data_IF_582063265210
#
_entry.id   IF_582063265210
#
_cell.length_a   1.000
_cell.length_b   1.000
_cell.length_c   1.000
_cell.angle_alpha   90.00
_cell.angle_beta   90.00
_cell.angle_gamma   90.00
#
_symmetry.space_group_name_H-M   'P 1'
#
loop_
_entity.id
_entity.type
_entity.pdbx_description
1 polymer ?
#
# COMPACT_ATOMS: atom_id res chain seq x y z
N UNK A 1 29.21 -21.34 10.98
CA UNK A 1 28.01 -20.84 10.46
C UNK A 1 27.11 -19.76 11.20
N UNK A 2 26.71 -18.52 10.74
CA UNK A 2 25.66 -17.76 11.31
C UNK A 2 24.52 -18.20 11.60
N UNK A 3 23.80 -17.62 12.35
CA UNK A 3 22.93 -18.39 12.50
C UNK A 3 22.05 -17.37 13.09
N UNK A 4 20.40 -17.15 12.97
CA UNK A 4 19.35 -16.30 12.43
C UNK A 4 17.81 -16.57 12.86
N UNK A 5 17.80 -15.21 13.99
CA UNK A 5 16.52 -15.49 14.88
C UNK A 5 15.98 -14.01 14.44
N UNK A 6 14.47 -14.27 13.61
CA UNK A 6 13.51 -12.98 13.83
C UNK A 6 13.17 -13.05 15.00
N UNK A 7 12.99 -11.91 15.71
CA UNK A 7 12.93 -11.37 17.03
C UNK A 7 11.57 -10.13 17.20
N UNK A 8 11.53 -9.76 16.44
CA UNK A 8 10.39 -8.55 16.31
C UNK A 8 9.84 -8.96 14.38
N UNK A 9 8.43 -8.84 14.56
CA UNK A 9 7.19 -9.22 15.22
C UNK A 9 7.44 -10.58 16.07
N UNK A 10 6.93 -10.92 17.04
CA UNK A 10 6.96 -12.45 17.84
C UNK A 10 5.79 -12.95 17.15
N UNK A 11 6.11 -14.42 16.84
CA UNK A 11 5.06 -15.72 16.17
C UNK A 11 3.57 -15.06 17.11
N UNK A 12 2.62 -15.71 15.56
CA UNK A 12 1.42 -14.86 15.81
C UNK A 12 1.03 -13.62 16.20
N UNK A 13 1.85 -12.83 16.02
CA UNK A 13 1.47 -11.57 16.51
C UNK A 13 0.64 -11.03 16.06
N UNK A 14 -0.22 -9.64 16.38
CA UNK A 14 -1.10 -9.26 15.54
C UNK A 14 -0.82 -7.77 15.57
N UNK A 15 -0.47 -7.43 14.44
CA UNK A 15 0.04 -5.93 13.83
C UNK A 15 -0.69 -4.21 14.05
N UNK A 16 -0.85 -3.80 14.83
CA UNK A 16 -1.65 -2.61 14.54
C UNK A 16 -0.66 -1.33 13.95
N UNK A 17 -1.36 -0.88 13.22
CA UNK A 17 -0.60 0.95 12.65
C UNK A 17 -1.93 1.63 12.98
N UNK A 18 -1.19 2.44 13.58
CA UNK A 18 -1.38 3.72 14.14
C UNK A 18 -1.44 5.23 13.30
N UNK A 19 -2.21 5.94 13.23
CA UNK A 19 -1.75 7.31 12.09
C UNK A 19 -0.71 8.21 12.77
N UNK A 20 -0.38 8.48 11.69
CA UNK A 20 1.01 9.92 11.76
C UNK A 20 0.13 10.68 10.65
N UNK A 21 0.18 12.30 11.61
CA UNK A 21 -0.83 13.40 10.57
C UNK A 21 0.33 14.34 10.57
N UNK A 22 1.68 14.12 9.93
CA UNK A 22 2.87 14.97 9.36
C UNK A 22 2.44 16.24 8.33
N UNK A 23 2.56 17.51 8.63
CA UNK A 23 2.30 18.31 7.52
C UNK A 23 0.65 18.03 6.87
N UNK A 24 -0.46 17.52 7.59
CA UNK A 24 -1.31 17.33 6.73
C UNK A 24 -1.89 16.20 5.85
N UNK A 25 -0.58 14.98 5.91
CA UNK A 25 -0.55 13.88 5.28
C UNK A 25 -1.06 12.83 6.37
N UNK A 26 -1.73 11.74 5.59
CA UNK A 26 -1.97 10.77 6.81
C UNK A 26 -0.82 9.44 6.80
N UNK A 27 -0.39 9.29 7.56
CA UNK A 27 0.46 7.56 7.51
C UNK A 27 0.09 6.80 8.48
N UNK A 28 0.02 5.56 8.42
CA UNK A 28 0.25 4.87 9.25
C UNK A 28 1.86 4.26 9.80
N UNK A 29 1.99 3.63 11.29
CA UNK A 29 3.17 3.91 11.76
C UNK A 29 4.00 2.65 11.53
N UNK A 30 5.12 3.07 11.55
CA UNK A 30 6.32 1.98 10.68
C UNK A 30 6.05 0.68 11.81
N UNK A 31 6.19 -0.60 11.84
CA UNK A 31 6.58 -1.58 12.32
C UNK A 31 8.22 -2.00 12.34
N UNK A 32 8.98 -2.00 13.25
CA UNK A 32 10.12 -2.35 13.54
C UNK A 32 9.87 -4.25 13.24
N UNK A 33 10.82 -4.28 12.33
CA UNK A 33 11.21 -5.85 11.71
C UNK A 33 13.04 -6.24 12.16
N UNK A 34 12.92 -7.21 13.34
CA UNK A 34 14.34 -7.32 13.45
C UNK A 34 14.53 -8.45 14.01
N UNK A 35 15.75 -8.54 13.45
CA UNK A 35 16.58 -10.20 13.67
C UNK A 35 17.65 -10.06 14.95
N UNK A 36 17.92 -11.29 15.26
CA UNK A 36 19.71 -11.30 16.36
C UNK A 36 20.34 -12.32 15.35
N UNK A 37 21.52 -12.35 15.09
CA UNK A 37 22.80 -12.49 14.40
C UNK A 37 23.63 -13.08 15.30
N UNK A 38 23.82 -14.45 15.59
CA UNK A 38 24.72 -15.04 16.39
C UNK A 38 26.25 -16.43 15.33
N UNK A 39 26.96 -16.12 16.39
CA UNK A 39 28.07 -17.32 15.54
C UNK A 39 28.94 -16.05 14.27
N UNK A 40 29.24 -17.14 13.55
CA UNK A 40 29.88 -16.30 12.08
C UNK A 40 31.16 -15.53 12.29
N UNK A 41 31.57 -14.40 11.70
CA UNK A 41 32.59 -13.85 11.96
C UNK A 41 32.24 -11.83 11.95
N UNK A 42 30.87 -12.09 12.50
CA UNK A 42 30.92 -10.79 12.96
C UNK A 42 30.55 -9.27 11.88
N UNK A 43 30.82 -10.16 9.92
CA UNK A 43 30.17 -9.29 8.91
C UNK A 43 29.16 -10.00 8.35
N UNK A 44 28.00 -9.17 8.54
CA UNK A 44 26.81 -10.27 7.73
C UNK A 44 25.85 -8.90 7.39
N UNK A 45 25.46 -9.12 6.23
CA UNK A 45 24.31 -8.60 5.87
C UNK A 45 22.96 -9.11 5.94
N UNK A 46 21.68 -8.48 6.81
CA UNK A 46 20.35 -9.60 7.18
C UNK A 46 19.59 -8.62 5.61
N UNK A 47 18.72 -9.43 4.64
CA UNK A 47 17.58 -9.00 4.00
C UNK A 47 16.40 -9.75 4.88
N UNK A 48 15.72 -8.71 4.76
CA UNK A 48 14.63 -8.78 5.01
C UNK A 48 13.39 -8.69 3.48
N UNK A 49 12.45 -9.95 4.24
CA UNK A 49 11.18 -10.04 3.07
C UNK A 49 10.44 -9.89 3.84
N UNK A 50 8.98 -10.35 2.86
CA UNK A 50 7.27 -9.91 3.70
C UNK A 50 7.01 -11.08 2.38
N UNK A 51 6.17 -12.11 2.64
CA UNK A 51 5.17 -12.52 1.87
C UNK A 51 3.80 -12.24 2.59
N UNK A 52 2.62 -12.30 2.03
CA UNK A 52 1.35 -11.96 2.13
C UNK A 52 0.47 -13.31 1.53
N UNK A 53 -0.43 -13.23 2.31
CA UNK A 53 -1.51 -14.53 2.25
C UNK A 53 -2.21 -14.25 0.86
N UNK A 54 -3.16 -13.44 1.10
CA UNK A 54 -3.35 -12.19 -0.16
C UNK A 54 -2.75 -12.21 -1.57
N UNK A 55 -1.33 -12.79 -1.19
CA UNK A 55 -0.75 -12.48 -2.82
C UNK A 55 0.40 -13.61 -2.68
N UNK A 56 -0.14 -15.42 -2.73
CA UNK A 56 1.05 -15.85 -2.34
C UNK A 56 2.08 -16.13 -3.45
N UNK A 57 2.53 -16.46 -3.22
CA UNK A 57 4.15 -16.51 -4.07
C UNK A 57 4.84 -15.00 -4.38
N UNK A 58 4.26 -13.98 -3.89
CA UNK A 58 5.04 -12.72 -4.01
C UNK A 58 5.98 -12.58 -3.09
N UNK A 59 7.19 -12.45 -3.33
CA UNK A 59 8.03 -11.91 -2.33
C UNK A 59 8.28 -10.21 -2.53
N UNK A 60 7.88 -9.68 -1.08
CA UNK A 60 8.40 -8.05 -0.93
C UNK A 60 9.57 -7.86 -0.11
N UNK A 61 10.45 -7.12 -0.89
CA UNK A 61 11.97 -6.82 -0.63
C UNK A 61 11.39 -5.18 0.94
N UNK A 62 11.85 -5.52 2.22
CA UNK A 62 11.98 -4.86 3.21
C UNK A 62 12.96 -3.45 3.58
N UNK A 63 14.27 -4.73 2.74
CA UNK A 63 15.40 -3.67 3.16
C UNK A 63 16.56 -4.83 3.43
N UNK A 64 17.63 -3.97 3.26
CA UNK A 64 18.99 -4.71 3.95
C UNK A 64 19.62 -3.84 5.16
N UNK A 65 19.96 -4.61 6.21
CA UNK A 65 20.93 -4.23 7.42
C UNK A 65 22.17 -4.86 7.84
N UNK A 66 23.30 -4.14 7.71
CA UNK A 66 24.87 -4.00 7.49
C UNK A 66 25.37 -4.71 8.76
N UNK A 67 24.57 -3.57 9.91
CA UNK A 67 25.02 -3.55 11.19
C UNK A 67 23.90 -3.75 12.58
N UNK A 68 24.77 -4.48 13.51
CA UNK A 68 23.97 -5.03 14.35
C UNK A 68 23.49 -3.56 15.16
N UNK A 69 22.19 -3.49 15.66
CA UNK A 69 21.24 -4.50 16.00
C UNK A 69 20.09 -4.54 14.70
N UNK A 70 20.65 -5.82 13.58
CA UNK A 70 19.72 -5.87 12.37
C UNK A 70 18.37 -5.73 12.66
N UNK A 71 17.79 -4.62 11.79
CA UNK A 71 16.74 -4.36 11.97
C UNK A 71 16.20 -3.19 10.75
N UNK A 72 14.49 -3.37 10.17
CA UNK A 72 14.27 -2.13 9.44
C UNK A 72 13.09 -2.07 9.49
N UNK A 73 12.83 -0.46 9.62
CA UNK A 73 11.32 -0.16 9.88
C UNK A 73 10.59 -0.05 8.66
N UNK A 74 9.65 -1.22 8.74
CA UNK A 74 8.75 -1.04 7.46
C UNK A 74 7.29 -0.29 7.87
N UNK A 75 7.18 0.53 6.60
CA UNK A 75 5.74 0.85 6.83
C UNK A 75 5.09 0.13 5.75
N UNK A 76 3.72 -0.15 6.11
CA UNK A 76 2.80 -1.14 5.00
C UNK A 76 1.92 -0.22 3.62
N UNK A 77 1.81 -0.58 2.83
CA UNK A 77 1.38 -0.47 1.57
C UNK A 77 -0.26 -0.29 1.69
N UNK A 78 0.02 1.06 0.56
CA UNK A 78 -1.61 1.27 0.72
C UNK A 78 -3.01 0.13 0.51
N UNK A 79 -2.65 -0.85 -0.09
CA UNK A 79 -3.19 -1.95 -0.17
C UNK A 79 -3.52 -3.03 1.06
N UNK A 80 -2.56 -3.21 1.97
CA UNK A 80 -2.19 -4.33 3.07
C UNK A 80 -4.23 -4.21 3.73
N UNK A 81 -4.34 -5.61 3.14
CA UNK A 81 -5.95 -5.59 3.70
C UNK A 81 -6.10 -6.05 5.49
N UNK A 82 -6.82 -5.23 5.73
CA UNK A 82 -7.16 -5.57 7.26
C UNK A 82 -7.33 -7.06 7.34
N UNK A 83 -6.70 -7.72 8.64
CA UNK A 83 -6.53 -8.85 8.61
C UNK A 83 -6.23 -9.82 7.75
N UNK A 84 -5.38 -9.69 6.76
CA UNK A 84 -3.84 -10.35 6.34
C UNK A 84 -3.18 -11.02 6.91
N UNK A 85 -2.70 -12.19 6.26
CA UNK A 85 -1.79 -12.23 6.90
C UNK A 85 -0.41 -12.81 6.36
N UNK A 86 0.77 -12.28 7.40
CA UNK A 86 2.19 -11.91 7.15
C UNK A 86 2.81 -13.07 7.17
N UNK A 87 3.94 -13.38 6.63
CA UNK A 87 5.02 -14.48 7.08
C UNK A 87 6.50 -13.52 6.52
N UNK A 88 7.36 -12.72 7.35
CA UNK A 88 8.53 -12.65 7.59
C UNK A 88 9.53 -13.03 7.48
N UNK A 89 10.23 -12.57 6.48
CA UNK A 89 11.80 -13.71 6.35
C UNK A 89 12.75 -13.05 6.45
N UNK A 90 13.90 -13.30 7.31
CA UNK A 90 15.12 -12.25 7.40
C UNK A 90 16.38 -13.72 6.88
N UNK A 91 17.00 -13.12 6.03
CA UNK A 91 18.15 -14.21 5.48
C UNK A 91 19.62 -13.00 5.63
N UNK A 92 20.27 -14.25 6.12
CA UNK A 92 21.81 -13.25 6.65
C UNK A 92 22.39 -13.93 5.85
N UNK A 93 23.63 -13.09 5.26
CA UNK A 93 24.88 -13.40 4.43
C UNK A 93 26.05 -13.49 5.16
N UNK A 94 27.25 -14.18 5.13
CA UNK A 94 28.29 -13.78 5.61
C UNK A 94 29.35 -13.85 4.45
N UNK A 95 30.55 -13.02 4.90
CA UNK A 95 31.91 -13.30 3.90
C UNK A 95 31.90 -13.96 3.86
N UNK A 96 32.04 -15.20 4.22
CA UNK A 96 32.10 -17.13 3.71
C UNK A 96 31.35 -17.26 3.12
N UNK A 97 30.31 -17.23 2.79
CA UNK A 97 29.30 -17.27 1.52
C UNK A 97 28.20 -18.32 2.32
N UNK A 98 28.26 -18.05 3.58
CA UNK A 98 27.30 -18.85 4.68
C UNK A 98 26.14 -17.94 4.40
N UNK A 99 25.04 -18.88 4.13
CA UNK A 99 23.64 -17.88 3.75
C UNK A 99 22.39 -19.30 5.04
N UNK A 100 21.86 -18.49 5.32
CA UNK A 100 20.63 -18.65 6.45
C UNK A 100 19.71 -18.20 6.32
N UNK A 101 18.46 -18.65 6.46
CA UNK A 101 16.99 -18.00 6.59
C UNK A 101 16.14 -18.45 7.76
N UNK A 102 15.73 -17.45 8.34
CA UNK A 102 14.67 -18.08 9.59
C UNK A 102 13.45 -17.13 8.73
N UNK A 103 12.16 -17.32 9.40
CA UNK A 103 10.94 -16.74 8.89
C UNK A 103 9.95 -16.76 10.61
N UNK A 104 9.02 -15.90 10.56
CA UNK A 104 8.18 -15.79 11.27
C UNK A 104 6.16 -15.82 10.51
N UNK A 105 6.01 -16.76 10.89
CA UNK A 105 4.83 -16.99 9.48
C UNK A 105 3.22 -16.50 10.59
N UNK A 106 2.31 -16.71 10.26
CA UNK A 106 1.00 -16.25 10.95
C UNK A 106 1.28 -14.87 11.50
N UNK A 107 1.51 -13.59 11.38
CA UNK A 107 1.45 -12.53 11.98
C UNK A 107 0.45 -12.39 11.03
N UNK A 108 -0.79 -11.72 12.17
CA UNK A 108 -1.85 -10.93 11.71
C UNK A 108 -2.02 -9.10 11.64
N UNK A 109 -2.98 -8.39 10.52
CA UNK A 109 -2.55 -7.28 10.73
C UNK A 109 -4.10 -7.59 11.14
N UNK A 110 -3.61 -5.79 12.30
CA UNK A 110 -5.17 -6.19 12.59
C UNK A 110 -6.85 -5.39 11.69
N UNK A 111 -7.81 -5.60 12.64
CA UNK A 111 -8.78 -5.33 11.12
C UNK A 111 -9.07 -3.92 11.33
N UNK A 112 -8.26 -3.03 11.52
CA UNK A 112 -8.15 -1.60 11.59
C UNK A 112 -7.96 -1.50 9.73
N UNK A 113 -8.43 -0.36 9.11
CA UNK A 113 -7.82 -0.20 7.91
C UNK A 113 -6.65 0.67 8.17
N UNK A 114 -5.38 0.54 7.39
CA UNK A 114 -4.18 1.89 7.24
C UNK A 114 -4.85 2.65 6.49
N UNK A 115 -4.79 3.84 7.05
CA UNK A 115 -5.36 4.96 6.15
C UNK A 115 -3.90 5.92 5.28
N UNK A 116 -3.64 6.41 4.16
CA UNK A 116 -2.81 6.97 3.17
C UNK A 116 -3.56 7.71 2.79
N UNK A 117 -3.07 8.95 2.77
CA UNK A 117 -3.04 10.21 2.00
C UNK A 117 -3.42 11.72 2.41
N UNK A 118 -3.89 12.20 1.79
CA UNK A 118 -3.48 13.76 2.23
C UNK A 118 -5.49 13.75 3.14
N UNK A 119 -5.28 14.36 4.38
CA UNK A 119 -6.16 14.76 5.41
C UNK A 119 -7.47 15.30 5.42
N UNK A 120 -8.55 14.77 5.58
CA UNK A 120 -9.53 15.27 4.52
C UNK A 120 -9.64 15.02 3.03
N UNK A 121 -8.79 14.39 2.02
CA UNK A 121 -8.86 14.37 1.43
C UNK A 121 -10.38 13.34 0.79
N UNK A 122 -11.32 13.67 -0.16
CA UNK A 122 -12.62 12.40 -0.90
C UNK A 122 -11.85 12.56 -2.18
N UNK A 123 -11.84 10.96 -2.51
CA UNK A 123 -12.17 10.76 -3.83
C UNK A 123 -13.07 11.36 -4.65
N UNK A 124 -13.20 11.57 -5.90
CA UNK A 124 -14.02 12.12 -6.86
C UNK A 124 -15.18 11.11 -6.83
N UNK A 125 -16.61 11.76 -6.67
CA UNK A 125 -17.75 10.95 -7.02
C UNK A 125 -18.54 11.47 -7.41
N UNK A 126 -19.64 10.80 -8.54
CA UNK A 126 -20.56 11.53 -9.25
C UNK A 126 -22.27 11.56 -8.05
N UNK A 127 -22.40 12.80 -8.07
CA UNK A 127 -23.18 13.02 -7.09
C UNK A 127 -24.79 13.57 -7.73
N UNK A 128 -24.78 13.95 -9.12
CA UNK A 128 -25.66 13.88 -10.22
C UNK A 128 -25.05 13.21 -11.62
N UNK A 129 -25.67 12.44 -12.32
CA UNK A 129 -25.11 12.28 -13.43
C UNK A 129 -26.32 12.70 -14.23
N UNK A 130 -26.22 12.65 -16.01
CA UNK A 130 -27.18 13.41 -16.30
C UNK A 130 -28.01 11.88 -16.97
N UNK A 131 -29.11 12.24 -17.61
CA UNK A 131 -30.33 11.02 -18.07
C UNK A 131 -29.68 10.16 -18.65
N UNK A 132 -30.51 9.33 -18.42
CA UNK A 132 -29.88 7.75 -19.19
C UNK A 132 -30.10 7.57 -20.82
N UNK A 133 -30.63 8.53 -20.95
CA UNK A 133 -31.43 8.79 -22.06
C UNK A 133 -32.25 9.74 -22.54
N UNK A 134 -32.02 10.59 -23.71
CA UNK A 134 -32.98 11.76 -23.99
C UNK A 134 -33.50 11.05 -25.29
N UNK A 135 -34.57 11.83 -25.52
CA UNK A 135 -35.50 11.86 -27.33
C UNK A 135 -35.40 13.62 -27.46
N UNK A 136 -35.03 13.55 -28.73
CA UNK A 136 -34.70 14.97 -29.29
C UNK A 136 -35.59 15.02 -30.49
N UNK A 137 -35.44 15.73 -30.95
CA UNK A 137 -36.28 16.53 -32.55
C UNK A 137 -34.93 16.51 -33.03
N UNK A 138 -35.02 16.29 -34.52
CA UNK A 138 -33.75 16.89 -35.24
C UNK A 138 -33.80 18.91 -35.30
N UNK A 139 -32.18 18.49 -35.35
CA UNK A 139 -31.55 20.26 -34.93
C UNK A 139 -32.29 20.64 -33.46
N UNK A 140 -32.65 19.61 -32.22
CA UNK A 140 -32.83 20.50 -31.21
C UNK A 140 -31.28 20.14 -30.41
N UNK A 141 -30.88 21.15 -29.68
CA UNK A 141 -29.68 21.31 -28.87
C UNK A 141 -29.79 20.07 -27.60
N UNK A 142 -28.88 19.48 -27.63
CA UNK A 142 -29.05 18.09 -26.25
C UNK A 142 -27.71 18.82 -25.49
N UNK A 143 -28.01 19.36 -23.93
CA UNK A 143 -26.81 19.96 -22.88
C UNK A 143 -27.10 18.63 -21.93
N UNK A 144 -26.09 17.83 -21.52
CA UNK A 144 -25.94 16.76 -20.31
C UNK A 144 -24.87 17.85 -19.46
N UNK A 145 -25.01 17.59 -18.14
CA UNK A 145 -24.20 18.27 -17.17
C UNK A 145 -24.19 16.92 -15.69
N UNK A 146 -22.91 16.86 -15.30
CA UNK A 146 -22.71 15.99 -14.25
C UNK A 146 -22.12 16.87 -13.08
N UNK A 147 -22.70 16.68 -11.93
CA UNK A 147 -22.53 16.74 -10.67
C UNK A 147 -21.56 15.61 -9.97
N UNK A 148 -19.89 15.90 -9.20
CA UNK A 148 -19.27 15.37 -8.64
C UNK A 148 -19.15 16.02 -7.86
N UNK A 149 -18.64 15.41 -6.43
CA UNK A 149 -18.13 15.61 -5.07
C UNK A 149 -16.70 15.11 -5.09
N UNK A 150 -15.68 15.86 -4.76
CA UNK A 150 -14.17 15.08 -4.20
C UNK A 150 -12.90 16.39 -4.10
N UNK A 151 -12.44 16.10 -3.05
CA UNK A 151 -11.16 16.97 -3.30
C UNK A 151 -10.60 18.22 -4.46
N UNK A 152 -10.47 19.05 -4.68
CA UNK A 152 -10.27 19.83 -5.87
C UNK A 152 -9.11 19.38 -6.21
N UNK A 153 -8.31 20.27 -7.33
CA UNK A 153 -9.40 20.13 -8.36
C UNK A 153 -9.82 19.25 -9.36
N UNK A 154 -10.92 18.94 -9.82
CA UNK A 154 -11.39 17.77 -10.25
C UNK A 154 -11.81 18.20 -11.62
N UNK A 155 -11.30 17.05 -12.78
CA UNK A 155 -10.80 17.28 -13.89
C UNK A 155 -12.04 16.12 -14.68
N UNK A 156 -12.62 16.60 -15.78
CA UNK A 156 -13.92 16.60 -16.16
C UNK A 156 -13.26 15.31 -17.51
N UNK A 157 -13.95 14.64 -18.36
CA UNK A 157 -14.06 14.15 -20.04
C UNK A 157 -15.06 13.35 -20.28
N UNK A 158 -15.49 13.56 -21.25
CA UNK A 158 -16.85 13.30 -21.44
C UNK A 158 -16.41 12.22 -22.80
N UNK A 159 -17.47 11.28 -23.23
CA UNK A 159 -16.92 9.93 -23.59
C UNK A 159 -18.22 9.74 -24.31
N UNK A 160 -18.51 8.86 -25.49
CA UNK A 160 -19.15 9.16 -26.86
C UNK A 160 -18.74 7.59 -27.25
N UNK A 161 -19.25 6.62 -26.85
CA UNK A 161 -19.33 5.29 -27.18
C UNK A 161 -18.09 4.82 -27.26
N UNK A 162 -17.61 4.74 -25.60
CA UNK A 162 -15.54 4.77 -25.22
C UNK A 162 -14.92 5.32 -25.35
N UNK A 163 -14.94 6.25 -26.71
CA UNK A 163 -13.89 7.26 -27.19
C UNK A 163 -14.16 8.88 -26.41
N UNK A 164 -13.36 9.21 -26.03
CA UNK A 164 -12.88 10.34 -25.38
C UNK A 164 -13.78 11.03 -26.34
N UNK A 165 -14.62 12.32 -26.33
CA UNK A 165 -15.00 13.66 -27.11
C UNK A 165 -13.56 14.85 -26.52
N UNK A 166 -12.69 15.09 -27.67
CA UNK A 166 -12.07 15.98 -27.49
C UNK A 166 -12.35 17.02 -27.43
N UNK A 167 -11.65 17.61 -26.21
CA UNK A 167 -11.58 19.19 -25.82
C UNK A 167 -13.11 19.36 -24.63
N UNK A 168 -13.90 18.20 -24.42
CA UNK A 168 -14.83 18.14 -23.76
C UNK A 168 -14.88 17.70 -21.81
N UNK A 169 -13.84 18.79 -21.76
CA UNK A 169 -13.27 18.65 -20.16
C UNK A 169 -14.04 19.52 -19.10
N UNK A 170 -15.40 20.12 -19.51
CA UNK A 170 -16.20 20.89 -18.66
C UNK A 170 -17.30 19.99 -17.97
N UNK A 171 -17.71 20.26 -16.59
CA UNK A 171 -18.98 19.35 -16.23
C UNK A 171 -20.28 19.48 -16.79
N UNK A 172 -20.08 20.13 -17.72
CA UNK A 172 -21.15 20.33 -19.41
C UNK A 172 -21.07 19.75 -20.31
N UNK A 173 -21.86 19.15 -21.02
CA UNK A 173 -21.35 19.39 -22.57
C UNK A 173 -22.50 19.24 -23.36
N UNK A 174 -22.19 20.46 -24.75
CA UNK A 174 -23.33 21.36 -25.17
C UNK A 174 -23.36 20.60 -26.68
#
# INVERSE_FOLDING_TARGET
>A
MPQIALVKPAAGATLAFSQREPDGQIFPTRQEIRAEVTGGDGYAEVTFALQRASRPGQLELLGTDDTPPYRVFWRPTADLAPGDELTFIATVNDLRWHVVSTQIERVKVAPTATAFGIRGATVPAITAAPPAAASLRVGELLTLTVAAEGTGPLEYQWLRDDAEIPGATDAALA
#
